data_IF_763190143752
#
_entry.id   IF_763190143752
#
_cell.length_a   1.000
_cell.length_b   1.000
_cell.length_c   1.000
_cell.angle_alpha   90.00
_cell.angle_beta   90.00
_cell.angle_gamma   90.00
#
_symmetry.space_group_name_H-M   'P 1'
#
loop_
_entity.id
_entity.type
_entity.pdbx_description
1 polymer ?
#
# COMPACT_ATOMS: atom_id res chain seq x y z
N UNK A 1 -25.56 26.70 31.34
CA UNK A 1 -24.53 27.91 31.13
C UNK A 1 -23.66 27.32 32.20
N UNK A 2 -23.28 26.84 33.33
CA UNK A 2 -21.91 26.35 33.96
C UNK A 2 -21.92 24.95 33.30
N UNK A 3 -22.68 24.15 32.87
CA UNK A 3 -22.83 22.74 32.66
C UNK A 3 -22.68 22.59 30.66
N UNK A 4 -22.44 23.59 30.31
CA UNK A 4 -22.09 23.10 28.73
C UNK A 4 -20.74 23.53 29.17
N UNK A 5 -20.03 24.47 29.92
CA UNK A 5 -18.87 24.30 29.35
C UNK A 5 -17.87 23.17 29.96
N UNK A 6 -18.89 22.68 31.11
CA UNK A 6 -17.68 21.58 31.70
C UNK A 6 -17.97 20.27 30.61
N UNK A 7 -18.90 20.14 29.61
CA UNK A 7 -19.67 19.09 28.93
C UNK A 7 -18.80 19.10 27.60
N UNK A 8 -18.52 20.69 27.09
CA UNK A 8 -17.62 20.76 25.98
C UNK A 8 -16.36 20.34 26.61
N UNK A 9 -15.94 20.67 27.59
CA UNK A 9 -14.55 20.52 28.20
C UNK A 9 -14.02 19.08 27.89
N UNK A 10 -15.16 18.05 28.62
CA UNK A 10 -15.28 16.79 28.91
C UNK A 10 -15.01 16.26 27.58
N UNK A 11 -16.02 16.66 26.33
CA UNK A 11 -15.89 15.67 25.36
C UNK A 11 -14.86 16.20 24.63
N UNK A 12 -13.74 17.46 24.58
CA UNK A 12 -12.52 18.22 23.92
C UNK A 12 -11.35 16.42 24.60
N UNK A 13 -11.71 16.62 25.80
CA UNK A 13 -10.67 15.78 26.71
C UNK A 13 -10.68 14.25 26.37
N UNK A 14 -11.93 13.91 25.89
CA UNK A 14 -12.15 12.38 26.03
C UNK A 14 -11.20 11.90 24.17
N UNK A 15 -10.81 13.13 23.83
CA UNK A 15 -9.97 12.59 22.45
C UNK A 15 -8.56 12.57 22.94
N UNK A 16 -8.23 12.82 24.22
CA UNK A 16 -7.15 12.62 24.65
C UNK A 16 -6.45 11.30 25.33
N UNK A 17 -5.30 10.93 25.44
CA UNK A 17 -4.98 9.88 26.23
C UNK A 17 -5.36 10.11 27.50
N UNK A 18 -5.20 10.96 28.14
CA UNK A 18 -5.57 10.97 29.78
C UNK A 18 -5.90 12.54 30.09
N UNK A 19 -6.62 13.08 30.67
CA UNK A 19 -7.01 14.21 31.27
C UNK A 19 -5.59 14.58 32.24
N UNK A 20 -4.47 13.87 32.59
CA UNK A 20 -3.31 14.17 33.15
C UNK A 20 -2.07 14.67 31.74
N UNK A 21 -2.43 14.05 30.44
CA UNK A 21 -1.88 14.53 29.24
C UNK A 21 -2.11 16.32 29.10
N UNK A 22 -3.39 16.32 29.25
CA UNK A 22 -3.84 17.53 28.73
C UNK A 22 -3.89 18.67 29.81
N UNK A 23 -3.50 18.47 31.07
CA UNK A 23 -3.12 18.97 31.88
C UNK A 23 -1.81 20.04 31.92
N UNK A 24 -0.49 18.97 31.74
CA UNK A 24 0.48 18.84 31.43
C UNK A 24 0.60 19.47 29.96
N UNK A 25 0.10 19.51 28.78
CA UNK A 25 0.14 20.00 28.05
C UNK A 25 -0.24 21.62 28.38
N UNK A 26 -1.45 21.39 28.67
CA UNK A 26 -2.25 23.68 29.16
C UNK A 26 -1.04 23.71 30.21
N UNK A 27 -0.57 23.47 30.82
CA UNK A 27 0.49 24.21 32.60
C UNK A 27 -0.66 24.22 33.01
N UNK A 28 -2.08 23.82 33.32
CA UNK A 28 -2.81 24.02 34.50
C UNK A 28 -2.66 22.80 35.56
N UNK A 29 -2.97 23.05 36.38
CA UNK A 29 -2.55 22.42 37.44
C UNK A 29 -4.31 21.43 37.88
N UNK A 30 -3.92 20.03 37.94
CA UNK A 30 -4.42 19.36 37.57
C UNK A 30 -5.96 18.82 38.54
N UNK A 31 -5.67 19.50 39.49
CA UNK A 31 -6.83 19.67 40.84
C UNK A 31 -7.34 20.98 40.03
N UNK A 32 -7.26 21.80 40.03
CA UNK A 32 -7.68 22.90 39.19
C UNK A 32 -8.62 22.35 38.06
N UNK A 33 -8.19 22.41 36.93
CA UNK A 33 -8.42 21.73 35.87
C UNK A 33 -9.38 20.72 35.96
N UNK A 34 -9.70 19.93 37.14
CA UNK A 34 -10.60 19.11 37.58
C UNK A 34 -11.91 19.63 38.16
N UNK A 35 -11.81 21.11 38.80
CA UNK A 35 -12.86 21.62 39.14
C UNK A 35 -13.91 22.40 38.10
N UNK A 36 -12.90 22.55 37.01
CA UNK A 36 -13.85 23.14 35.69
C UNK A 36 -13.97 21.91 34.72
N UNK A 37 -13.94 20.62 34.86
CA UNK A 37 -14.27 19.84 34.33
C UNK A 37 -15.94 19.15 35.50
N UNK A 38 -15.92 19.42 36.39
CA UNK A 38 -17.07 19.42 37.37
C UNK A 38 -17.82 20.24 36.92
N UNK A 39 -17.46 21.67 36.91
CA UNK A 39 -18.59 22.80 36.84
C UNK A 39 -18.90 23.44 38.04
N UNK A 40 -17.59 23.22 38.62
CA UNK A 40 -17.52 23.92 40.25
C UNK A 40 -16.75 25.19 40.12
N UNK A 41 -16.20 25.57 39.23
CA UNK A 41 -15.64 26.71 39.29
C UNK A 41 -14.75 27.09 37.75
N UNK A 42 -15.23 28.45 37.36
CA UNK A 42 -14.75 28.48 35.40
C UNK A 42 -13.01 29.12 35.81
N UNK A 43 -12.50 28.84 34.53
CA UNK A 43 -11.36 29.34 33.96
C UNK A 43 -11.25 30.86 34.15
N UNK A 44 -9.82 31.13 34.82
CA UNK A 44 -9.55 32.43 34.40
C UNK A 44 -9.53 33.14 33.16
N UNK A 45 -9.40 34.34 32.50
CA UNK A 45 -9.27 34.95 31.31
C UNK A 45 -8.40 34.41 30.63
N UNK A 46 -6.71 34.15 31.31
CA UNK A 46 -5.72 33.67 30.95
C UNK A 46 -5.86 31.55 30.87
N UNK A 47 -6.35 31.49 31.85
CA UNK A 47 -6.53 29.78 31.50
C UNK A 47 -7.63 29.35 30.67
N UNK A 48 -8.64 30.47 30.01
CA UNK A 48 -9.44 30.23 29.06
C UNK A 48 -8.85 30.28 27.60
N UNK A 49 -8.03 31.29 27.34
CA UNK A 49 -7.51 31.78 26.49
C UNK A 49 -6.32 30.46 26.08
N UNK A 50 -5.46 30.11 27.16
CA UNK A 50 -4.89 28.92 27.13
C UNK A 50 -5.70 27.59 26.58
N UNK A 51 -6.85 27.40 27.02
CA UNK A 51 -7.79 26.15 27.02
C UNK A 51 -8.29 26.53 25.30
N UNK A 52 -8.61 27.46 25.26
CA UNK A 52 -9.05 27.65 23.82
C UNK A 52 -7.76 27.68 22.69
N UNK A 53 -7.20 28.08 22.70
CA UNK A 53 -5.83 28.32 22.17
C UNK A 53 -5.14 26.59 21.94
N UNK A 54 -5.09 25.96 22.92
CA UNK A 54 -4.43 24.26 22.97
C UNK A 54 -5.75 23.53 21.77
N UNK A 55 -7.23 23.62 22.42
CA UNK A 55 -8.06 23.01 21.84
C UNK A 55 -8.89 23.30 19.98
N UNK A 56 -8.06 24.63 19.72
CA UNK A 56 -8.54 24.97 18.27
C UNK A 56 -9.69 25.51 18.31
N UNK A 57 -10.62 26.07 19.64
CA UNK A 57 -11.38 26.82 19.57
C UNK A 57 -11.69 27.90 20.19
N UNK A 58 -12.74 28.78 19.77
CA UNK A 58 -13.18 30.06 20.26
C UNK A 58 -13.65 30.05 21.81
N UNK A 59 -13.53 31.36 22.79
CA UNK A 59 -14.23 31.34 24.25
C UNK A 59 -16.10 31.10 24.06
N UNK A 60 -16.55 31.92 22.38
CA UNK A 60 -17.46 31.46 22.18
C UNK A 60 -18.14 30.31 21.99
N UNK A 61 -17.16 29.82 21.08
CA UNK A 61 -17.63 28.30 20.90
C UNK A 61 -17.49 27.54 22.10
N UNK A 62 -16.93 27.54 22.88
CA UNK A 62 -16.68 26.91 24.23
C UNK A 62 -17.80 26.60 25.08
N UNK A 63 -18.31 27.93 24.99
CA UNK A 63 -19.31 28.51 25.99
C UNK A 63 -20.81 27.78 25.33
N UNK A 64 -20.79 27.81 23.97
CA UNK A 64 -22.33 27.25 22.98
C UNK A 64 -22.59 25.70 23.77
N UNK A 65 -24.21 25.54 23.52
CA UNK A 65 -24.64 24.63 24.07
C UNK A 65 -24.35 23.34 23.64
N UNK A 66 -23.73 22.36 25.01
CA UNK A 66 -23.12 21.32 24.28
C UNK A 66 -23.82 20.44 22.67
N UNK A 67 -24.61 20.36 22.56
CA UNK A 67 -25.26 19.58 21.68
C UNK A 67 -25.00 20.35 20.39
N UNK A 68 -24.35 21.32 19.88
CA UNK A 68 -24.42 22.07 19.00
C UNK A 68 -22.99 22.30 18.51
N UNK A 69 -22.13 22.70 20.09
CA UNK A 69 -20.78 22.16 19.99
C UNK A 69 -20.14 20.61 20.08
N UNK A 70 -20.95 19.80 20.01
CA UNK A 70 -20.69 18.34 19.59
C UNK A 70 -20.51 18.22 18.38
N UNK A 71 -22.04 18.60 17.14
CA UNK A 71 -21.60 18.91 15.76
C UNK A 71 -20.73 19.64 15.05
N UNK A 72 -19.77 20.95 15.71
CA UNK A 72 -19.13 21.35 15.12
C UNK A 72 -17.29 20.88 15.23
N UNK A 73 -17.26 20.28 16.34
CA UNK A 73 -16.18 19.24 16.60
C UNK A 73 -16.15 18.20 16.20
N UNK A 74 -17.35 17.45 15.74
CA UNK A 74 -17.44 16.05 14.75
C UNK A 74 -17.17 16.51 13.14
N UNK A 75 -17.45 17.94 13.13
CA UNK A 75 -17.34 18.56 11.63
C UNK A 75 -15.83 19.07 11.00
N UNK A 76 -14.94 19.28 12.47
CA UNK A 76 -13.64 19.85 12.24
C UNK A 76 -12.84 18.79 12.61
N UNK A 77 -13.05 17.64 13.25
CA UNK A 77 -12.41 16.47 13.34
C UNK A 77 -12.24 15.53 11.93
N UNK A 78 -13.33 15.58 11.20
CA UNK A 78 -13.90 14.83 9.93
C UNK A 78 -12.04 15.38 8.59
N UNK A 79 -12.42 16.62 8.81
CA UNK A 79 -10.90 17.03 7.90
C UNK A 79 -10.05 16.72 8.41
N UNK A 80 -9.02 16.50 9.61
CA UNK A 80 -7.74 16.89 10.12
C UNK A 80 -7.01 15.38 9.37
N UNK A 81 -8.47 14.34 10.16
CA UNK A 81 -8.18 12.71 9.76
C UNK A 81 -8.22 12.97 8.33
N UNK A 82 -8.42 13.21 7.56
CA UNK A 82 -9.18 13.50 5.98
C UNK A 82 -7.91 13.85 5.16
N UNK A 83 -7.11 14.97 5.78
CA UNK A 83 -5.80 15.87 5.32
C UNK A 83 -4.78 14.97 5.61
N UNK A 84 -4.62 15.06 6.63
CA UNK A 84 -3.27 13.46 6.84
C UNK A 84 -3.14 12.16 5.83
N UNK A 85 -4.40 11.60 5.94
CA UNK A 85 -4.60 10.50 4.52
C UNK A 85 -4.39 11.47 2.74
N UNK A 86 -5.42 12.48 3.22
CA UNK A 86 -5.20 13.28 1.39
C UNK A 86 -4.16 13.66 1.33
N UNK A 87 -2.69 13.41 1.60
CA UNK A 87 -1.13 13.82 1.35
C UNK A 87 -1.20 12.35 -0.03
N UNK A 88 -0.52 11.52 0.87
CA UNK A 88 0.12 10.39 0.04
C UNK A 88 -1.12 10.03 -1.25
N UNK A 89 -2.61 10.15 -1.08
CA UNK A 89 -3.97 9.82 -1.40
C UNK A 89 -3.35 11.14 -3.16
N UNK A 90 -2.98 12.22 -2.83
CA UNK A 90 -3.33 13.11 -4.04
C UNK A 90 -2.30 12.72 -4.99
N UNK A 91 -0.79 12.20 -4.37
CA UNK A 91 0.06 11.89 -5.44
C UNK A 91 -0.54 10.54 -6.26
N UNK A 92 -1.56 9.38 -5.43
CA UNK A 92 -1.80 8.15 -5.95
C UNK A 92 -2.56 8.68 -7.17
N UNK A 93 -4.12 10.13 -6.82
CA UNK A 93 -5.18 10.08 -7.72
C UNK A 93 -4.39 11.06 -9.17
N UNK A 94 -3.29 11.96 -8.72
CA UNK A 94 -2.65 12.65 -10.16
C UNK A 94 -2.16 11.36 -10.43
N UNK A 95 -1.14 10.50 -10.12
CA UNK A 95 -0.86 9.34 -11.13
C UNK A 95 -2.30 8.50 -11.92
N UNK A 96 -3.74 8.08 -11.30
CA UNK A 96 -4.47 8.26 -11.85
C UNK A 96 -4.88 9.11 -12.92
N UNK A 97 -5.05 10.39 -12.80
CA UNK A 97 -5.72 10.95 -13.63
C UNK A 97 -4.67 11.08 -14.97
N UNK A 98 -3.52 11.22 -14.75
CA UNK A 98 -2.46 10.82 -15.91
C UNK A 98 -2.74 9.62 -16.66
N UNK A 99 -2.65 8.01 -15.90
CA UNK A 99 -2.74 6.88 -16.73
C UNK A 99 -3.67 6.79 -17.39
N UNK A 100 -2.85 6.00 -18.34
CA UNK A 100 -3.36 5.84 -19.59
C UNK A 100 -4.66 4.26 -19.39
N UNK A 101 -5.82 4.05 -20.37
CA UNK A 101 -6.54 2.87 -19.90
C UNK A 101 -5.37 1.51 -20.05
N UNK A 102 -5.69 0.72 -19.74
CA UNK A 102 -4.99 -0.80 -19.55
C UNK A 102 -5.77 -1.63 -19.78
N UNK A 103 -6.92 -1.59 -20.46
CA UNK A 103 -8.26 -2.89 -20.57
C UNK A 103 -8.15 -3.87 -21.51
N UNK A 104 -6.44 -3.74 -22.40
CA UNK A 104 -5.84 -4.88 -22.87
C UNK A 104 -5.48 -5.72 -22.04
N UNK A 105 -4.86 -5.32 -21.31
CA UNK A 105 -3.91 -6.08 -20.06
C UNK A 105 -4.33 -6.80 -19.22
N UNK A 106 -6.41 -6.58 -18.78
CA UNK A 106 -6.81 -7.22 -17.91
C UNK A 106 -7.13 -8.64 -18.64
N UNK A 107 -6.73 -9.42 -17.56
CA UNK A 107 -6.83 -10.99 -17.66
C UNK A 107 -5.90 -11.46 -16.23
N UNK A 108 -5.31 -12.94 -16.62
CA UNK A 108 -4.10 -13.63 -16.21
C UNK A 108 -2.88 -13.95 -16.63
N UNK A 109 -2.24 -14.19 -15.68
CA UNK A 109 -1.08 -14.60 -16.32
C UNK A 109 0.26 -15.13 -15.72
N UNK A 110 0.91 -16.30 -16.20
CA UNK A 110 2.34 -16.70 -15.36
C UNK A 110 3.36 -15.77 -15.48
N UNK A 111 3.73 -15.30 -13.99
CA UNK A 111 5.27 -14.48 -14.13
C UNK A 111 6.28 -15.24 -13.42
N UNK A 112 6.81 -15.02 -14.11
CA UNK A 112 8.67 -15.30 -14.23
C UNK A 112 9.58 -14.49 -13.97
N UNK A 113 10.28 -15.01 -12.71
CA UNK A 113 11.72 -14.02 -12.42
C UNK A 113 12.92 -15.03 -11.82
N UNK A 114 14.01 -15.03 -11.37
CA UNK A 114 14.63 -15.62 -10.80
C UNK A 114 14.33 -14.74 -9.40
N UNK A 115 14.50 -16.27 -8.25
CA UNK A 115 14.10 -16.03 -6.96
C UNK A 115 15.10 -15.38 -6.08
N UNK A 116 14.63 -14.10 -5.35
CA UNK A 116 15.62 -13.23 -4.72
C UNK A 116 15.58 -14.29 -3.34
N UNK A 117 14.78 -15.36 -2.79
CA UNK A 117 15.17 -15.74 -1.68
C UNK A 117 15.51 -17.04 -1.95
N UNK A 118 15.33 -17.52 -2.76
CA UNK A 118 16.72 -18.90 -3.32
C UNK A 118 17.35 -19.04 -4.91
N UNK A 119 18.46 -19.19 -4.57
CA UNK A 119 19.34 -18.43 -5.78
C UNK A 119 19.08 -19.31 -6.55
N UNK A 120 19.40 -19.12 -7.68
CA UNK A 120 19.51 -20.01 -8.99
C UNK A 120 18.17 -20.55 -9.25
N UNK A 121 17.17 -20.81 -8.56
CA UNK A 121 15.53 -21.08 -8.82
C UNK A 121 14.74 -20.02 -9.88
N UNK A 122 13.86 -20.31 -10.20
CA UNK A 122 12.96 -19.40 -11.30
C UNK A 122 11.45 -19.52 -10.54
N UNK A 123 10.77 -18.67 -10.27
CA UNK A 123 9.57 -18.51 -9.11
C UNK A 123 8.57 -19.10 -10.91
N UNK A 124 7.40 -19.85 -10.73
CA UNK A 124 6.28 -19.32 -11.64
C UNK A 124 4.99 -18.61 -10.36
N UNK A 125 4.66 -17.92 -10.82
CA UNK A 125 3.71 -17.18 -9.99
C UNK A 125 2.31 -17.43 -11.20
N UNK A 126 1.38 -17.15 -10.05
CA UNK A 126 0.14 -16.86 -11.10
C UNK A 126 -0.59 -15.48 -10.53
N UNK A 127 -0.93 -14.30 -11.52
CA UNK A 127 -0.96 -13.01 -11.46
C UNK A 127 -2.47 -12.93 -12.44
N UNK A 128 -3.21 -11.74 -11.79
CA UNK A 128 -4.37 -11.05 -12.26
C UNK A 128 -4.21 -10.16 -12.11
N UNK A 129 -4.34 -8.88 -13.89
CA UNK A 129 -4.59 -7.73 -13.67
C UNK A 129 -6.13 -7.82 -14.16
N UNK A 130 -6.79 -6.50 -12.89
CA UNK A 130 -8.26 -6.60 -12.45
C UNK A 130 -8.64 -4.92 -12.92
N UNK A 131 -9.75 -5.00 -13.32
CA UNK A 131 -9.97 -3.17 -13.44
C UNK A 131 -11.50 -3.25 -12.66
N UNK A 132 -11.47 -2.31 -12.03
CA UNK A 132 -12.69 -2.02 -10.68
C UNK A 132 -12.63 0.24 -10.36
N UNK A 133 -13.64 0.26 -11.25
CA UNK A 133 -13.85 2.01 -11.25
C UNK A 133 -13.02 2.83 -11.82
N UNK A 134 -12.62 2.01 -13.17
CA UNK A 134 -11.81 2.69 -14.15
C UNK A 134 -10.06 3.00 -13.66
N UNK A 135 -9.89 2.28 -12.52
CA UNK A 135 -8.56 1.90 -12.01
C UNK A 135 -7.94 0.30 -12.28
N UNK A 136 -6.76 0.24 -12.57
CA UNK A 136 -6.51 -1.22 -12.89
C UNK A 136 -5.69 -1.53 -11.50
N UNK A 137 -5.99 -2.93 -10.89
CA UNK A 137 -5.31 -3.10 -9.58
C UNK A 137 -4.56 -5.10 -10.07
N UNK A 138 -3.76 -5.46 -9.54
CA UNK A 138 -3.10 -6.02 -9.36
C UNK A 138 -3.12 -7.48 -8.27
N UNK A 139 -3.66 -9.01 -8.34
CA UNK A 139 -3.25 -9.98 -7.55
C UNK A 139 -2.25 -10.90 -8.02
N UNK A 140 -1.34 -11.53 -7.31
CA UNK A 140 -0.33 -12.38 -7.26
C UNK A 140 -0.35 -13.29 -6.57
N UNK A 141 -0.03 -14.68 -6.32
CA UNK A 141 0.29 -15.77 -5.69
C UNK A 141 1.06 -16.48 -6.28
N UNK A 142 2.08 -16.39 -5.24
CA UNK A 142 3.05 -17.25 -5.04
C UNK A 142 3.13 -18.77 -4.50
N UNK A 143 3.36 -19.67 -4.77
CA UNK A 143 3.40 -21.00 -3.82
C UNK A 143 4.92 -21.37 -3.92
N UNK A 144 5.00 -21.40 -2.84
CA UNK A 144 6.58 -21.97 -2.90
C UNK A 144 6.69 -23.69 -2.62
N UNK A 145 6.28 -24.65 -4.04
CA UNK A 145 6.12 -25.69 -3.64
C UNK A 145 7.88 -26.16 -4.10
N UNK A 146 8.12 -27.11 -3.46
CA UNK A 146 9.80 -27.55 -3.65
C UNK A 146 9.77 -28.26 -4.60
N UNK A 147 10.93 -28.07 -5.38
CA UNK A 147 10.86 -29.08 -6.88
C UNK A 147 11.47 -30.16 -6.91
N UNK A 148 11.74 -30.84 -5.74
CA UNK A 148 11.84 -32.51 -5.52
C UNK A 148 11.33 -33.67 -5.59
N UNK A 149 9.75 -32.65 -3.89
CA UNK A 149 9.03 -33.20 -3.75
C UNK A 149 7.49 -32.50 -3.75
N UNK A 150 7.40 -31.63 -4.32
CA UNK A 150 6.25 -30.61 -4.92
C UNK A 150 5.41 -30.39 -3.65
N UNK A 151 6.05 -30.61 -2.45
CA UNK A 151 5.02 -30.31 -1.22
C UNK A 151 5.19 -28.86 -1.08
N UNK A 152 4.04 -27.82 -0.70
CA UNK A 152 3.95 -26.76 -0.89
C UNK A 152 4.86 -26.20 0.69
N UNK A 153 5.93 -25.35 0.86
CA UNK A 153 6.80 -24.78 2.15
C UNK A 153 6.29 -23.76 2.41
N UNK A 154 5.14 -22.84 1.91
CA UNK A 154 4.71 -21.58 2.02
C UNK A 154 4.15 -20.84 1.16
N UNK A 155 3.24 -19.66 1.14
CA UNK A 155 2.34 -19.03 0.14
C UNK A 155 2.59 -17.40 0.58
N UNK A 156 2.67 -16.76 -0.71
CA UNK A 156 2.98 -14.93 -0.78
C UNK A 156 1.70 -14.71 -1.50
N UNK A 157 0.97 -13.88 -0.70
CA UNK A 157 -0.40 -13.10 -1.62
C UNK A 157 0.23 -12.11 -1.84
N UNK A 158 -0.35 -11.02 -2.88
CA UNK A 158 0.41 -9.92 -3.33
C UNK A 158 -0.73 -9.00 -3.80
N UNK A 159 -0.98 -8.13 -3.06
CA UNK A 159 -1.90 -6.98 -3.61
C UNK A 159 -1.49 -5.34 -4.44
N UNK A 160 -1.97 -5.22 -5.07
CA UNK A 160 -0.91 -3.77 -5.92
C UNK A 160 -2.36 -2.90 -6.94
N UNK A 161 -1.54 -2.28 -7.63
CA UNK A 161 -1.96 -0.82 -8.69
C UNK A 161 -0.86 -0.97 -9.94
N UNK A 162 -1.80 -0.73 -10.70
CA UNK A 162 -1.20 -0.69 -12.12
C UNK A 162 -1.24 1.27 -12.80
N UNK A 163 0.04 1.22 -12.92
CA UNK A 163 -0.31 2.33 -14.04
C UNK A 163 0.43 2.43 -15.37
N UNK A 164 -0.28 2.89 -16.22
CA UNK A 164 0.74 3.20 -17.64
C UNK A 164 0.64 4.73 -18.06
N UNK A 165 1.85 4.74 -17.95
CA UNK A 165 2.56 6.49 -18.36
C UNK A 165 3.91 6.14 -18.91
N UNK A 166 3.83 7.31 -19.38
CA UNK A 166 4.99 7.81 -20.51
C UNK A 166 5.76 6.23 -21.26
N UNK A 167 4.64 5.84 -21.79
CA UNK A 167 4.65 4.37 -22.75
C UNK A 167 5.46 3.38 -21.69
N UNK A 168 5.09 3.17 -20.38
CA UNK A 168 5.50 2.23 -19.31
C UNK A 168 4.20 1.64 -18.75
N UNK A 169 4.49 0.25 -18.06
CA UNK A 169 3.10 0.02 -17.80
C UNK A 169 3.89 -0.26 -15.74
N UNK A 170 3.57 0.76 -15.21
CA UNK A 170 4.07 0.48 -13.89
C UNK A 170 3.33 -0.20 -12.74
N UNK A 171 3.84 -1.30 -12.15
CA UNK A 171 3.30 -1.96 -11.20
C UNK A 171 3.89 -1.93 -9.82
N UNK A 172 3.35 -1.98 -8.57
CA UNK A 172 3.62 -1.65 -7.43
C UNK A 172 2.89 -2.34 -6.51
N UNK A 173 3.30 -3.49 -6.14
CA UNK A 173 2.49 -4.03 -5.09
C UNK A 173 2.96 -4.32 -3.61
N UNK A 174 2.00 -4.85 -2.88
CA UNK A 174 2.86 -5.16 -1.45
C UNK A 174 2.46 -6.89 -1.22
N UNK A 175 3.09 -7.17 -0.53
CA UNK A 175 2.75 -8.89 0.60
C UNK A 175 1.80 -8.56 1.23
N UNK A 176 0.24 -8.90 1.27
CA UNK A 176 -1.37 -9.12 1.64
C UNK A 176 -1.39 -9.91 3.23
N UNK A 177 -0.30 -10.94 3.56
CA UNK A 177 -0.44 -11.83 4.90
C UNK A 177 0.68 -10.96 5.70
N UNK A 178 1.55 -10.75 5.53
CA UNK A 178 2.67 -10.19 6.85
C UNK A 178 2.90 -8.58 6.64
N UNK A 179 2.17 -8.20 5.65
CA UNK A 179 2.46 -6.26 4.90
C UNK A 179 4.01 -5.61 5.72
N UNK A 180 4.71 -6.54 5.10
CA UNK A 180 6.22 -6.27 5.11
C UNK A 180 7.49 -6.25 4.03
N UNK A 181 6.70 -6.61 2.64
CA UNK A 181 7.48 -5.66 1.55
C UNK A 181 6.77 -5.40 0.53
N UNK A 182 7.08 -4.65 0.01
CA UNK A 182 7.23 -4.15 -1.17
C UNK A 182 7.86 -4.50 -2.13
N UNK A 183 7.23 -4.62 -3.46
CA UNK A 183 7.62 -4.79 -4.68
C UNK A 183 6.99 -4.08 -5.93
N UNK A 184 8.15 -3.66 -6.76
CA UNK A 184 7.66 -2.84 -7.92
C UNK A 184 8.09 -3.78 -9.33
N UNK A 185 7.47 -3.32 -10.32
CA UNK A 185 7.75 -3.52 -11.83
C UNK A 185 7.76 -2.75 -12.70
N UNK A 186 8.28 -2.61 -13.72
CA UNK A 186 8.42 -1.46 -15.28
C UNK A 186 8.07 -2.25 -16.29
N UNK A 187 7.41 -2.67 -17.01
CA UNK A 187 7.07 -3.24 -18.43
C UNK A 187 7.19 -2.17 -19.24
N UNK A 188 7.27 -3.06 -20.36
CA UNK A 188 7.07 -2.89 -21.59
C UNK A 188 5.17 -3.04 -21.95
N UNK A 189 4.65 -2.05 -22.19
CA UNK A 189 3.23 -2.19 -23.12
C UNK A 189 3.49 -3.07 -24.45
N UNK A 190 2.46 -3.53 -24.88
CA UNK A 190 2.77 -4.53 -25.91
C UNK A 190 2.22 -3.43 -27.41
N UNK A 191 2.70 -3.62 -28.13
CA UNK A 191 1.80 -3.05 -29.38
C UNK A 191 1.40 -3.99 -30.30
N UNK A 192 1.34 -5.41 -30.14
CA UNK A 192 0.76 -6.24 -31.35
C UNK A 192 -0.57 -6.19 -30.60
N UNK A 193 -1.15 -6.93 -32.02
CA UNK A 193 -2.55 -7.01 -31.60
C UNK A 193 -2.93 -8.14 -30.68
N UNK A 194 -2.33 -9.23 -30.67
CA UNK A 194 -2.27 -10.49 -29.68
C UNK A 194 -1.88 -9.94 -28.51
N UNK A 195 -1.87 -10.52 -27.14
CA UNK A 195 -1.19 -10.12 -26.16
C UNK A 195 -0.29 -11.57 -25.56
N UNK A 196 0.79 -11.88 -25.84
CA UNK A 196 1.39 -12.97 -25.35
C UNK A 196 2.30 -12.91 -24.20
N UNK A 197 3.62 -12.18 -24.15
CA UNK A 197 4.32 -11.69 -23.53
C UNK A 197 4.48 -10.18 -23.16
N UNK A 198 4.67 -10.14 -21.93
CA UNK A 198 5.03 -8.69 -21.35
C UNK A 198 6.49 -9.04 -20.47
N UNK A 199 7.62 -7.96 -20.98
CA UNK A 199 8.89 -7.81 -20.19
C UNK A 199 9.02 -6.67 -19.72
N UNK A 200 9.86 -6.72 -18.52
CA UNK A 200 10.56 -5.90 -17.41
C UNK A 200 11.56 -6.36 -16.52
N UNK A 201 11.76 -4.75 -16.20
CA UNK A 201 12.40 -5.32 -14.55
C UNK A 201 11.88 -4.73 -13.47
N UNK A 202 11.95 -6.04 -12.74
CA UNK A 202 11.50 -5.94 -11.18
C UNK A 202 12.43 -5.25 -9.95
N UNK A 203 11.76 -5.40 -9.00
CA UNK A 203 12.90 -4.81 -7.90
C UNK A 203 12.14 -5.27 -6.46
N UNK A 204 12.66 -5.92 -5.81
CA UNK A 204 11.94 -6.15 -4.43
C UNK A 204 13.15 -6.55 -3.36
N UNK A 205 12.82 -6.82 -1.86
CA UNK A 205 13.55 -7.41 -0.88
C UNK A 205 12.99 -8.23 -0.30
N UNK A 206 13.98 -9.68 0.18
CA UNK A 206 13.31 -10.34 0.65
C UNK A 206 13.49 -10.07 2.26
N UNK A 207 12.35 -10.15 3.31
CA UNK A 207 11.96 -9.20 4.47
C UNK A 207 13.12 -10.43 5.64
N UNK A 208 13.34 -11.43 5.26
CA UNK A 208 14.46 -12.25 6.18
C UNK A 208 15.54 -11.63 6.33
N UNK A 209 16.08 -11.11 7.49
CA UNK A 209 17.38 -10.30 7.97
C UNK A 209 18.44 -10.85 7.40
N UNK A 210 19.17 -10.32 6.62
CA UNK A 210 20.44 -10.32 6.13
C UNK A 210 20.13 -10.62 4.46
N UNK A 211 18.74 -10.90 3.73
CA UNK A 211 18.99 -10.72 2.40
C UNK A 211 18.75 -9.18 1.52
N UNK A 212 19.41 -9.33 0.45
CA UNK A 212 19.77 -7.99 0.10
C UNK A 212 18.79 -7.49 -1.17
N UNK A 213 18.38 -5.84 -0.52
CA UNK A 213 17.37 -5.70 -2.10
C UNK A 213 18.13 -6.47 -3.73
N UNK A 214 17.18 -6.77 -4.49
CA UNK A 214 17.51 -7.02 -5.80
C UNK A 214 16.81 -6.43 -7.10
N UNK A 215 17.15 -6.72 -8.38
CA UNK A 215 16.17 -6.17 -9.14
C UNK A 215 16.59 -7.68 -10.44
N UNK A 216 15.63 -7.91 -11.31
CA UNK A 216 15.87 -8.81 -11.97
C UNK A 216 14.91 -8.38 -13.47
N UNK A 217 15.22 -9.30 -14.27
CA UNK A 217 14.23 -9.32 -15.69
C UNK A 217 13.02 -10.25 -14.89
N UNK A 218 11.87 -9.84 -15.46
CA UNK A 218 10.37 -10.21 -15.70
C UNK A 218 10.10 -10.82 -16.47
N UNK A 219 9.07 -11.98 -16.50
CA UNK A 219 8.18 -12.01 -18.19
C UNK A 219 6.84 -12.50 -17.29
N UNK A 220 6.29 -11.96 -18.45
CA UNK A 220 4.42 -11.63 -17.65
C UNK A 220 3.95 -13.10 -18.95
N UNK A 221 3.58 -14.08 -18.93
CA UNK A 221 3.06 -14.71 -20.31
C UNK A 221 1.92 -14.61 -20.13
N UNK A 222 0.69 -13.82 -20.96
CA UNK A 222 -0.38 -13.43 -20.88
C UNK A 222 -1.41 -15.47 -21.33
N UNK A 223 -2.50 -15.11 -20.42
CA UNK A 223 -3.26 -16.68 -20.10
C UNK A 223 -4.42 -16.18 -20.45
N UNK A 224 -5.18 -15.28 -20.92
CA UNK A 224 -6.36 -15.58 -21.23
C UNK A 224 -7.23 -14.52 -20.27
N UNK A 225 -8.24 -14.09 -20.45
CA UNK A 225 -9.16 -13.54 -19.21
C UNK A 225 -10.04 -14.68 -18.83
N UNK A 226 -10.07 -15.61 -19.19
CA UNK A 226 -11.21 -16.66 -18.14
C UNK A 226 -10.32 -18.22 -18.51
N UNK A 227 -9.63 -18.33 -17.55
CA UNK A 227 -8.68 -19.46 -16.98
C UNK A 227 -9.53 -20.91 -16.29
N UNK A 228 -8.57 -21.82 -16.48
CA UNK A 228 -9.27 -23.02 -15.19
C UNK A 228 -8.08 -22.57 -14.32
N UNK A 229 -8.28 -21.92 -13.07
CA UNK A 229 -7.34 -21.19 -12.19
C UNK A 229 -7.07 -21.80 -11.00
N UNK A 230 -7.48 -23.63 -10.88
CA UNK A 230 -7.08 -24.54 -10.43
C UNK A 230 -6.26 -24.88 -10.96
N UNK A 231 -6.02 -25.48 -12.41
CA UNK A 231 -5.22 -25.95 -13.33
C UNK A 231 -4.18 -24.91 -13.29
N UNK A 232 -3.97 -24.03 -13.28
CA UNK A 232 -2.88 -22.78 -13.43
C UNK A 232 -2.04 -22.88 -12.12
N UNK A 233 -3.15 -23.06 -10.70
CA UNK A 233 -2.24 -22.84 -9.80
C UNK A 233 -1.82 -24.31 -9.01
N UNK A 234 -2.23 -25.38 -9.78
CA UNK A 234 -1.33 -26.32 -9.97
C UNK A 234 0.21 -26.61 -10.66
N UNK A 235 0.36 -25.34 -11.16
CA UNK A 235 1.46 -25.51 -12.46
C UNK A 235 2.43 -24.37 -11.93
N UNK A 236 1.75 -23.26 -10.82
CA UNK A 236 2.79 -22.40 -10.21
C UNK A 236 3.78 -23.46 -9.07
N UNK A 237 4.50 -22.76 -9.04
CA UNK A 237 6.27 -22.99 -8.30
C UNK A 237 7.53 -22.28 -8.38
N UNK A 238 8.78 -23.15 -7.78
CA UNK A 238 10.19 -23.16 -7.52
C UNK A 238 10.52 -23.78 -9.18
N UNK A 239 11.10 -23.87 -9.59
CA UNK A 239 11.79 -24.59 -11.12
C UNK A 239 12.90 -24.62 -11.05
N UNK A 240 14.25 -25.50 -10.83
CA UNK A 240 15.67 -25.43 -11.85
C UNK A 240 15.30 -25.31 -12.80
N UNK A 241 15.71 -23.70 -13.76
CA UNK A 241 16.00 -23.40 -15.07
C UNK A 241 16.66 -24.91 -15.73
N UNK A 242 17.45 -26.00 -15.26
CA UNK A 242 17.64 -27.25 -16.05
C UNK A 242 16.66 -27.97 -16.03
N UNK A 243 15.79 -28.35 -15.35
CA UNK A 243 14.74 -29.43 -15.29
C UNK A 243 13.61 -29.14 -16.57
N UNK A 244 14.04 -28.51 -17.48
CA UNK A 244 13.07 -28.50 -18.64
C UNK A 244 12.14 -27.86 -18.31
N UNK A 245 11.07 -27.85 -17.19
CA UNK A 245 9.78 -27.89 -16.77
C UNK A 245 9.29 -26.30 -17.29
N UNK A 246 10.36 -25.86 -17.90
CA UNK A 246 10.24 -24.03 -18.25
C UNK A 246 10.40 -23.84 -19.59
N UNK A 247 10.19 -23.04 -20.56
CA UNK A 247 10.06 -23.16 -22.09
C UNK A 247 11.72 -22.37 -21.56
N UNK A 248 12.80 -22.56 -22.75
CA UNK A 248 13.30 -22.26 -22.73
C UNK A 248 14.19 -20.71 -23.38
N UNK A 249 12.83 -20.31 -24.19
CA UNK A 249 12.52 -18.89 -24.60
C UNK A 249 12.15 -18.37 -23.50
N UNK A 250 11.36 -18.52 -22.27
CA UNK A 250 11.09 -17.52 -21.52
C UNK A 250 12.39 -17.66 -20.42
N UNK A 251 13.15 -18.74 -19.98
CA UNK A 251 14.35 -18.73 -19.24
C UNK A 251 15.80 -17.20 -20.12
N UNK A 252 15.67 -17.70 -21.19
CA UNK A 252 16.51 -16.40 -22.42
C UNK A 252 15.83 -15.54 -21.81
N UNK A 253 14.31 -14.64 -22.06
CA UNK A 253 14.29 -13.65 -21.40
C UNK A 253 14.48 -12.84 -20.05
N UNK A 254 14.14 -14.17 -18.86
CA UNK A 254 14.73 -14.00 -17.29
C UNK A 254 15.72 -13.90 -17.05
N UNK A 255 17.05 -14.23 -17.76
CA UNK A 255 18.40 -14.33 -17.58
C UNK A 255 18.80 -12.76 -17.39
N UNK A 256 19.14 -12.59 -16.07
CA UNK A 256 19.77 -11.46 -15.26
C UNK A 256 21.62 -11.51 -16.09
N UNK A 257 21.59 -10.65 -17.08
CA UNK A 257 23.29 -10.41 -17.33
C UNK A 257 23.29 -8.99 -17.22
N UNK A 258 24.15 -8.14 -16.82
CA UNK A 258 25.09 -7.02 -17.03
C UNK A 258 25.69 -7.68 -18.02
N UNK A 259 25.61 -6.67 -19.25
CA UNK A 259 26.90 -7.44 -20.57
C UNK A 259 28.33 -6.54 -20.16
N UNK A 260 29.04 -6.56 -21.09
CA UNK A 260 30.36 -6.02 -20.61
C UNK A 260 30.28 -4.40 -21.31
N UNK A 261 30.72 -3.61 -19.95
CA UNK A 261 30.64 -2.37 -20.28
C UNK A 261 29.48 -1.63 -20.24
N UNK A 262 28.65 -2.15 -19.72
CA UNK A 262 27.13 -1.78 -19.18
C UNK A 262 27.41 -1.80 -17.43
N UNK A 263 26.40 -0.77 -17.32
CA UNK A 263 26.69 -0.62 -15.74
C UNK A 263 25.25 -0.75 -15.23
N UNK A 264 24.14 -1.08 -15.48
CA UNK A 264 22.49 -1.20 -15.30
C UNK A 264 22.15 -1.91 -15.96
N UNK A 265 21.53 -2.91 -15.28
CA UNK A 265 20.74 -3.86 -15.58
C UNK A 265 19.41 -3.75 -16.27
N UNK A 266 19.24 -3.86 -17.51
CA UNK A 266 18.38 -3.20 -18.44
C UNK A 266 17.34 -4.57 -19.20
N UNK A 267 16.82 -4.12 -19.99
CA UNK A 267 15.64 -5.96 -20.81
C UNK A 267 15.42 -5.16 -22.01
N UNK A 268 15.79 -5.88 -22.44
CA UNK A 268 15.00 -5.16 -24.10
C UNK A 268 13.30 -5.38 -24.65
N UNK A 269 12.89 -4.31 -25.36
CA UNK A 269 11.47 -4.88 -25.59
C UNK A 269 11.82 -5.79 -26.84
N UNK A 270 9.98 -6.37 -26.82
CA UNK A 270 10.00 -7.54 -27.02
C UNK A 270 9.69 -7.56 -29.24
#
# INVERSE_FOLDING_TARGET
MSEDLSQNLALLCSYHPSIAEVCRKLEINRQQFNKYLAGSARPSRHNMRRICDFFGVSEAELLMEASLFEGIIAIRRKPVQQEELSKPLRHLDRLYQRSQKLGKYVGYYFRYFYSFGNPGLVIRSLAQVYSEDDKYYWKNIEVLRDPATGRSRGLNKYEGVLFYLADRIYLMEYESIELNTITQATLYPSHRSRLDILLGIQTGGPTRRGRKPGASKVALEFLGRDIDLRAALKRTGLFDPRDGAIRSEILRMIENRIESGAFVLDVDEP
#
